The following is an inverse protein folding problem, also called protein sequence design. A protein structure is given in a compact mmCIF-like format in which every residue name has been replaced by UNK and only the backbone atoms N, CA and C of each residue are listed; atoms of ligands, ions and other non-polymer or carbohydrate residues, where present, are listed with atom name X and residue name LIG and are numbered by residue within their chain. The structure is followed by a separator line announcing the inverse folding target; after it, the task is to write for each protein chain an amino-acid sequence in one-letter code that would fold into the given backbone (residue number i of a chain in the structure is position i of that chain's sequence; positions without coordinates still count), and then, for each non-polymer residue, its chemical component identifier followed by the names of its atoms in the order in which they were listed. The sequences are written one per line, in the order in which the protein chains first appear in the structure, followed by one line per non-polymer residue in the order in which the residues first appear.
data_IF_289867968975
#
_entry.id   IF_289867968975
#
_cell.length_a   1.000
_cell.length_b   1.000
_cell.length_c   1.000
_cell.angle_alpha   90.00
_cell.angle_beta   90.00
_cell.angle_gamma   90.00
#
_symmetry.space_group_name_H-M   'P 1'
#
loop_
_entity.id
_entity.type
_entity.pdbx_description
1 polymer ?
#
# COMPACT_ATOMS: atom_id res chain seq x y z
N UNK A 1 17.13 -6.22 -13.73
CA UNK A 1 16.88 -6.29 -11.84
C UNK A 1 15.42 -6.79 -12.22
N UNK A 2 15.47 -7.43 -10.93
CA UNK A 2 14.00 -8.35 -10.60
C UNK A 2 13.31 -8.27 -9.71
N UNK A 3 11.96 -7.59 -9.66
CA UNK A 3 11.43 -7.63 -8.43
C UNK A 3 11.00 -8.48 -7.38
N UNK A 4 10.86 -7.69 -6.27
CA UNK A 4 10.67 -8.39 -5.25
C UNK A 4 9.79 -7.88 -4.00
N UNK A 5 8.56 -8.65 -4.43
CA UNK A 5 7.45 -7.84 -2.79
C UNK A 5 8.29 -8.34 -1.82
N UNK A 6 7.86 -7.41 -0.81
CA UNK A 6 8.25 -7.35 0.74
C UNK A 6 7.79 -8.70 1.31
N UNK A 7 5.98 -8.92 0.73
CA UNK A 7 5.33 -10.13 1.48
C UNK A 7 5.64 -11.40 1.12
N UNK A 8 6.81 -11.11 0.40
CA UNK A 8 7.06 -12.92 0.02
C UNK A 8 7.68 -13.20 1.42
N UNK A 9 8.52 -12.88 2.23
CA UNK A 9 8.93 -13.29 3.45
C UNK A 9 8.00 -13.25 4.58
N UNK A 10 8.43 -14.73 5.09
CA UNK A 10 7.37 -15.01 6.17
C UNK A 10 7.61 -14.11 7.44
N UNK A 11 9.23 -14.10 7.72
CA UNK A 11 9.52 -13.07 8.56
C UNK A 11 9.47 -11.99 8.92
N UNK A 12 9.11 -10.81 7.52
CA UNK A 12 8.70 -9.67 7.42
C UNK A 12 7.33 -9.29 8.20
N UNK A 13 6.58 -10.64 6.92
CA UNK A 13 5.53 -10.80 7.53
C UNK A 13 4.79 -10.65 8.86
N UNK A 14 5.45 -11.72 9.55
CA UNK A 14 5.23 -11.60 11.14
C UNK A 14 5.68 -10.64 11.73
N UNK A 15 6.60 -10.24 11.56
CA UNK A 15 7.28 -8.14 12.54
C UNK A 15 5.86 -7.53 11.93
N UNK A 16 5.23 -7.62 10.95
CA UNK A 16 4.16 -6.26 10.75
C UNK A 16 2.87 -6.45 10.87
N UNK A 17 3.04 -8.00 11.27
CA UNK A 17 1.72 -8.63 12.14
C UNK A 17 1.24 -8.42 13.12
N UNK A 18 2.68 -8.44 13.74
CA UNK A 18 2.51 -7.84 15.08
C UNK A 18 2.48 -6.97 15.56
N UNK A 19 3.67 -5.95 14.96
CA UNK A 19 3.38 -4.49 15.10
C UNK A 19 1.81 -3.93 14.96
N UNK A 20 1.31 -4.55 13.68
CA UNK A 20 -0.13 -3.92 13.30
C UNK A 20 -1.35 -4.65 14.17
N UNK A 21 -1.03 -5.90 15.07
CA UNK A 21 -1.90 -5.88 15.88
C UNK A 21 -2.25 -5.57 17.40
N UNK A 22 -0.64 -5.18 17.47
CA UNK A 22 -0.02 -4.24 19.13
C UNK A 22 -0.72 -3.17 19.01
N UNK A 23 -0.97 -2.08 17.69
CA UNK A 23 -1.34 -0.79 17.53
C UNK A 23 -2.66 -0.89 17.07
N UNK A 24 -3.61 -2.36 16.65
CA UNK A 24 -4.77 -2.32 16.57
C UNK A 24 -5.12 -1.50 14.76
N UNK A 25 -4.25 -1.48 14.22
CA UNK A 25 -3.91 -1.27 12.70
C UNK A 25 -3.75 -2.28 12.12
N UNK A 26 -3.79 -1.91 10.60
CA UNK A 26 -4.24 -2.85 9.61
C UNK A 26 -2.20 -3.41 8.76
N UNK A 27 -2.05 -4.41 8.34
CA UNK A 27 -0.72 -5.03 7.68
C UNK A 27 -1.22 -5.26 6.47
N UNK A 28 -0.54 -5.43 5.15
CA UNK A 28 -0.97 -5.97 3.90
C UNK A 28 -0.12 -6.91 3.71
N UNK A 29 -0.44 -7.82 2.71
CA UNK A 29 0.06 -9.41 2.52
C UNK A 29 1.28 -8.75 0.98
N UNK A 30 0.78 -8.23 0.84
CA UNK A 30 1.28 -7.81 -0.97
C UNK A 30 0.41 -9.30 -1.77
N UNK A 31 1.49 -9.57 -2.97
CA UNK A 31 0.93 -10.44 -4.04
C UNK A 31 1.43 -11.89 -3.36
N UNK A 32 1.97 -12.42 -2.54
CA UNK A 32 2.55 -13.34 -2.20
C UNK A 32 1.69 -14.28 -1.51
N UNK A 33 0.25 -14.18 -1.05
CA UNK A 33 -0.57 -14.98 -0.47
C UNK A 33 -0.48 -14.85 1.07
N UNK A 34 -0.76 -15.74 1.85
CA UNK A 34 -0.59 -15.36 3.31
C UNK A 34 -0.14 -16.88 4.09
N UNK A 35 1.13 -16.74 4.83
CA UNK A 35 1.21 -18.52 5.58
C UNK A 35 0.32 -18.76 6.78
N UNK A 36 -0.10 -20.22 6.78
CA UNK A 36 -1.19 -20.44 7.85
C UNK A 36 -0.47 -19.79 9.38
N UNK A 37 0.67 -19.93 9.56
CA UNK A 37 0.84 -19.42 10.74
C UNK A 37 0.56 -18.25 11.48
N UNK A 38 0.34 -17.21 10.23
CA UNK A 38 -0.37 -15.96 10.21
C UNK A 38 -1.69 -16.09 10.31
N UNK A 39 -2.66 -16.33 9.96
CA UNK A 39 -3.83 -16.73 10.03
C UNK A 39 -4.62 -16.51 11.30
N UNK A 40 -4.14 -16.23 12.21
CA UNK A 40 -3.92 -15.56 14.11
C UNK A 40 -4.17 -14.23 13.81
N UNK A 41 -3.95 -13.57 12.96
CA UNK A 41 -3.56 -12.52 12.97
C UNK A 41 -4.55 -11.20 12.03
N UNK A 42 -5.54 -12.05 11.38
CA UNK A 42 -6.20 -12.08 10.52
C UNK A 42 -7.06 -10.82 10.43
N UNK A 43 -7.52 -10.40 11.57
CA UNK A 43 -8.31 -9.04 12.30
C UNK A 43 -7.64 -7.92 11.96
N UNK A 44 -6.10 -7.72 12.09
CA UNK A 44 -5.26 -7.04 11.20
C UNK A 44 -4.50 -7.01 9.97
N UNK A 45 -5.37 -7.66 9.12
CA UNK A 45 -4.77 -8.14 7.94
C UNK A 45 -5.28 -7.67 6.22
N UNK A 46 -4.83 -7.18 5.22
CA UNK A 46 -5.71 -7.04 4.17
C UNK A 46 -5.07 -8.41 3.44
N UNK A 47 -5.53 -8.92 2.98
CA UNK A 47 -5.47 -9.97 2.22
C UNK A 47 -5.58 -9.35 0.52
N UNK A 48 -4.22 -9.50 -0.18
CA UNK A 48 -4.30 -8.66 -1.57
C UNK A 48 -4.37 -9.97 -2.48
N UNK A 49 -5.17 -9.78 -3.84
CA UNK A 49 -5.25 -10.07 -5.24
C UNK A 49 -4.68 -9.29 -6.01
N UNK A 50 -3.60 -10.30 -6.58
CA UNK A 50 -2.80 -9.55 -7.50
C UNK A 50 -2.90 -9.98 -9.11
N UNK A 51 -2.49 -9.68 -10.09
CA UNK A 51 -2.56 -10.18 -11.41
C UNK A 51 -2.46 -11.60 -12.07
N UNK A 52 -1.45 -12.04 -11.32
CA UNK A 52 -0.81 -13.72 -10.54
C UNK A 52 -1.51 -14.87 -9.88
N UNK A 53 -2.37 -13.99 -8.98
CA UNK A 53 -3.46 -14.92 -8.24
C UNK A 53 -2.66 -15.70 -7.57
N UNK A 54 -1.78 -15.69 -7.03
CA UNK A 54 -0.40 -16.27 -6.14
C UNK A 54 -1.79 -16.57 -4.92
N UNK A 55 -1.61 -17.97 -4.43
CA UNK A 55 -2.09 -17.99 -3.10
C UNK A 55 -3.39 -17.54 -2.89
N UNK A 56 -4.08 -17.11 -3.72
CA UNK A 56 -5.51 -16.77 -3.57
C UNK A 56 -6.68 -17.58 -3.56
N UNK A 57 -7.03 -18.36 -2.28
CA UNK A 57 -8.24 -19.49 -2.31
C UNK A 57 -8.88 -18.86 -1.32
N UNK A 58 -10.55 -19.42 -1.23
CA UNK A 58 -11.34 -19.13 0.07
C UNK A 58 -10.89 -18.59 1.23
N UNK A 59 -10.07 -19.92 2.03
CA UNK A 59 -9.62 -19.31 3.58
C UNK A 59 -8.07 -18.51 3.73
N UNK A 60 -7.97 -18.64 2.20
CA UNK A 60 -7.15 -16.67 2.15
C UNK A 60 -7.75 -15.87 2.38
N UNK A 61 -9.02 -15.39 1.48
CA UNK A 61 -10.14 -14.48 1.29
C UNK A 61 -10.51 -14.21 2.59
N UNK A 62 -11.16 -15.27 3.32
CA UNK A 62 -11.89 -15.14 4.52
C UNK A 62 -10.97 -14.96 6.03
N UNK A 63 -9.67 -14.90 5.55
CA UNK A 63 -8.55 -14.88 6.37
C UNK A 63 -8.59 -13.60 6.87
N UNK A 64 -8.77 -12.56 6.23
CA UNK A 64 -8.32 -10.80 6.38
C UNK A 64 -9.65 -10.15 7.05
N UNK A 65 -9.09 -9.36 7.23
CA UNK A 65 -10.19 -8.12 7.80
C UNK A 65 -10.46 -6.86 6.63
N UNK A 66 -10.01 -7.29 5.56
CA UNK A 66 -10.10 -6.27 3.43
C UNK A 66 -9.54 -7.37 2.92
N UNK A 67 -10.18 -7.06 1.22
CA UNK A 67 -9.27 -7.62 0.38
C UNK A 67 -9.08 -6.64 -0.33
N UNK A 68 -7.87 -6.47 -1.15
CA UNK A 68 -7.51 -5.68 -1.92
C UNK A 68 -7.35 -5.87 -3.36
N UNK A 69 -7.55 -5.88 -4.76
CA UNK A 69 -7.22 -5.81 -5.31
C UNK A 69 -5.98 -4.95 -5.80
N UNK A 70 -4.58 -5.31 -6.33
CA UNK A 70 -3.40 -4.53 -6.80
C UNK A 70 -3.79 -4.61 -8.12
N UNK A 71 -3.80 -3.39 -9.11
CA UNK A 71 -3.77 -3.55 -10.22
C UNK A 71 -2.54 -3.14 -10.53
N UNK A 72 -1.67 -2.33 -9.67
CA UNK A 72 -0.81 -1.23 -9.63
C UNK A 72 -0.12 -1.05 -8.92
N UNK A 73 1.58 -0.40 -8.85
CA UNK A 73 1.72 0.18 -7.49
C UNK A 73 2.74 1.28 -8.23
N UNK A 74 3.09 2.60 -7.49
CA UNK A 74 3.71 3.89 -7.97
C UNK A 74 5.24 3.71 -8.59
N UNK A 75 5.86 3.02 -7.67
CA UNK A 75 7.57 3.07 -7.97
C UNK A 75 7.31 2.02 -9.80
N UNK A 76 6.55 1.25 -10.35
CA UNK A 76 6.65 0.23 -11.43
C UNK A 76 5.21 0.11 -11.92
N UNK A 77 4.10 1.44 -12.50
CA UNK A 77 3.10 1.36 -12.76
C UNK A 77 3.10 0.43 -14.40
N UNK A 78 2.34 -0.50 -14.81
CA UNK A 78 2.12 -1.09 -16.11
C UNK A 78 3.74 -2.22 -15.75
N UNK A 79 3.92 -2.54 -14.76
CA UNK A 79 4.84 -4.04 -14.85
C UNK A 79 4.53 -4.54 -13.68
N UNK A 80 3.77 -5.81 -14.26
CA UNK A 80 4.30 -6.84 -12.95
C UNK A 80 4.88 -7.67 -12.47
N UNK A 81 4.90 -8.52 -11.24
CA UNK A 81 5.95 -8.95 -10.63
C UNK A 81 6.60 -10.44 -11.13
N UNK A 82 7.62 -10.55 -10.36
CA UNK A 82 8.36 -11.46 -11.19
C UNK A 82 9.31 -12.27 -9.51
N UNK A 83 9.03 -13.09 -9.64
CA UNK A 83 9.80 -14.09 -8.24
C UNK A 83 10.57 -15.46 -9.07
N UNK A 84 12.27 -15.19 -9.09
CA UNK A 84 12.52 -16.03 -9.74
C UNK A 84 12.61 -17.70 -8.81
N UNK A 85 12.35 -18.73 -9.72
CA UNK A 85 12.59 -20.49 -8.96
C UNK A 85 13.57 -20.38 -8.03
N UNK A 86 14.81 -19.85 -7.94
CA UNK A 86 15.90 -19.92 -7.02
C UNK A 86 15.26 -19.21 -5.57
N UNK A 87 14.24 -18.55 -5.87
CA UNK A 87 13.78 -18.08 -4.44
C UNK A 87 12.74 -18.55 -3.92
N UNK A 88 11.76 -19.54 -4.61
CA UNK A 88 10.24 -20.38 -4.65
C UNK A 88 10.60 -22.00 -3.74
N UNK A 89 11.27 -21.54 -2.59
CA UNK A 89 11.64 -23.04 -1.77
C UNK A 89 10.10 -23.14 -1.33
N UNK A 90 10.12 -24.44 -0.48
CA UNK A 90 9.11 -25.37 -0.12
C UNK A 90 7.87 -24.55 0.43
N UNK A 91 8.21 -23.57 1.69
CA UNK A 91 7.47 -22.64 2.46
C UNK A 91 6.58 -21.72 1.44
N UNK A 92 7.20 -20.71 0.22
CA UNK A 92 7.38 -20.14 -0.66
C UNK A 92 5.98 -21.05 -1.50
N UNK A 93 6.78 -21.95 -2.26
CA UNK A 93 5.66 -22.95 -2.90
C UNK A 93 4.36 -22.98 -2.61
N UNK A 94 4.69 -23.76 -1.06
CA UNK A 94 2.89 -24.07 -0.56
C UNK A 94 1.85 -22.69 -0.48
N UNK A 95 2.74 -21.57 0.04
CA UNK A 95 1.89 -20.21 0.21
C UNK A 95 0.97 -19.57 -0.93
N UNK A 96 2.86 -19.69 -1.94
CA UNK A 96 2.23 -18.83 -3.38
C UNK A 96 1.20 -20.05 -4.22
N UNK A 97 1.04 -21.12 -3.51
CA UNK A 97 0.77 -22.19 -4.55
C UNK A 97 0.92 -22.63 -6.42
N UNK A 98 2.75 -22.04 -6.13
CA UNK A 98 3.48 -22.40 -7.39
C UNK A 98 4.08 -23.56 -7.24
N UNK A 99 4.52 -24.45 -8.37
CA UNK A 99 5.36 -25.19 -8.27
C UNK A 99 6.75 -25.03 -7.87
N UNK A 100 7.31 -25.68 -7.02
CA UNK A 100 8.84 -25.42 -6.64
C UNK A 100 9.83 -25.36 -7.34
N UNK A 101 10.77 -24.40 -7.21
CA UNK A 101 11.44 -24.15 -8.53
C UNK A 101 11.37 -23.02 -9.34
N UNK A 102 10.22 -23.25 -9.62
CA UNK A 102 9.61 -22.35 -11.06
C UNK A 102 9.58 -20.75 -10.22
N UNK A 103 9.41 -20.40 -11.85
CA UNK A 103 9.43 -18.53 -11.90
C UNK A 103 7.84 -18.52 -11.31
N UNK A 104 7.48 -17.50 -10.68
CA UNK A 104 6.15 -16.69 -10.66
C UNK A 104 6.35 -15.53 -11.02
N UNK A 105 5.56 -15.43 -11.87
CA UNK A 105 5.48 -14.12 -12.77
C UNK A 105 3.55 -13.52 -12.96
N UNK A 106 3.94 -12.58 -12.35
CA UNK A 106 2.75 -11.70 -12.41
C UNK A 106 2.59 -11.26 -13.75
N UNK A 107 1.53 -11.48 -14.25
CA UNK A 107 1.40 -10.67 -15.76
C UNK A 107 1.30 -8.92 -15.62
N UNK A 108 1.27 -8.26 -16.00
CA UNK A 108 1.07 -6.62 -15.75
C UNK A 108 -0.47 -5.78 -15.93
N UNK A 109 -1.07 -6.41 -16.79
CA UNK A 109 -2.68 -6.74 -16.69
C UNK A 109 -3.16 -7.49 -15.63
N UNK A 110 -4.56 -7.33 -15.13
CA UNK A 110 -5.40 -8.68 -14.48
C UNK A 110 -5.98 -9.33 -16.00
N UNK A 111 -5.85 -10.31 -16.07
CA UNK A 111 -6.33 -11.13 -17.58
C UNK A 111 -8.13 -11.21 -17.69
N UNK A 112 -8.28 -10.98 -16.95
CA UNK A 112 -10.13 -11.11 -16.48
C UNK A 112 -10.37 -9.35 -16.33
N UNK A 113 -10.06 -8.07 -16.77
CA UNK A 113 -10.01 -6.83 -16.45
C UNK A 113 -10.03 -5.99 -17.59
N UNK A 114 -10.57 -5.74 -18.39
CA UNK A 114 -10.43 -4.89 -19.48
C UNK A 114 -11.44 -3.65 -19.68
N UNK A 115 -12.37 -3.86 -18.85
CA UNK A 115 -13.35 -2.66 -18.19
C UNK A 115 -13.68 -2.49 -16.90
N UNK A 116 -14.49 -1.37 -16.74
CA UNK A 116 -14.79 -1.36 -15.48
C UNK A 116 -16.12 -2.10 -14.66
N UNK A 117 -16.81 -2.54 -15.90
CA UNK A 117 -17.48 -3.91 -15.87
C UNK A 117 -17.06 -5.33 -15.13
N UNK A 118 -15.73 -5.26 -15.79
CA UNK A 118 -14.68 -6.56 -15.38
C UNK A 118 -14.49 -6.13 -13.77
N UNK A 119 -14.65 -5.23 -13.70
CA UNK A 119 -13.47 -5.08 -12.47
C UNK A 119 -15.09 -4.61 -11.46
N UNK A 120 -15.96 -4.24 -11.81
CA UNK A 120 -17.06 -4.84 -10.90
C UNK A 120 -17.83 -6.68 -10.67
N UNK A 121 -17.37 -7.15 -11.78
CA UNK A 121 -17.43 -8.59 -11.58
C UNK A 121 -16.34 -9.21 -10.64
N UNK A 122 -15.19 -8.52 -10.79
CA UNK A 122 -14.46 -9.35 -9.23
C UNK A 122 -14.20 -8.50 -8.10
N UNK A 123 -14.70 -7.95 -8.72
CA UNK A 123 -15.15 -7.10 -7.07
C UNK A 123 -16.42 -7.78 -6.25
N UNK A 124 -17.05 -7.83 -7.35
CA UNK A 124 -18.80 -8.78 -6.75
C UNK A 124 -18.52 -9.90 -6.25
N UNK A 125 -17.59 -10.83 -7.39
CA UNK A 125 -16.89 -12.11 -6.79
C UNK A 125 -16.21 -12.27 -5.56
N UNK A 126 -15.33 -11.05 -5.27
CA UNK A 126 -14.36 -11.55 -3.69
C UNK A 126 -15.61 -10.87 -2.51
N UNK A 127 -16.64 -10.04 -2.82
CA UNK A 127 -17.47 -9.54 -2.19
C UNK A 127 -18.45 -11.16 -1.60
N UNK A 128 -18.88 -11.78 -2.53
CA UNK A 128 -19.63 -13.03 -2.66
C UNK A 128 -18.61 -14.00 -1.84
N UNK A 129 -17.41 -14.07 -2.12
CA UNK A 129 -16.43 -15.47 -1.20
C UNK A 129 -16.37 -14.82 0.03
N UNK A 130 -16.10 -13.22 0.10
CA UNK A 130 -16.51 -12.99 1.42
C UNK A 130 -17.74 -12.86 2.54
N UNK A 131 -18.69 -13.39 2.21
CA UNK A 131 -20.20 -13.49 2.35
C UNK A 131 -20.19 -12.35 2.99
N UNK A 132 -19.88 -10.88 2.21
CA UNK A 132 -19.94 -9.23 2.49
C UNK A 132 -19.16 -8.84 3.51
N UNK A 133 -18.63 -9.85 4.46
CA UNK A 133 -17.64 -9.64 5.94
C UNK A 133 -16.63 -8.79 5.50
N UNK A 134 -15.99 -8.20 4.98
CA UNK A 134 -15.17 -7.12 4.83
C UNK A 134 -15.05 -6.99 3.41
N UNK A 135 -14.33 -5.16 3.80
CA UNK A 135 -14.16 -4.24 2.79
C UNK A 135 -13.25 -4.73 1.47
N UNK A 136 -13.91 -4.38 0.29
CA UNK A 136 -12.74 -4.95 -0.81
C UNK A 136 -12.03 -3.49 -0.91
N UNK A 137 -10.70 -3.44 -1.50
CA UNK A 137 -9.93 -1.91 -2.02
C UNK A 137 -10.01 -2.49 -3.19
N UNK A 138 -9.54 -1.21 -4.40
CA UNK A 138 -8.35 -1.27 -5.43
C UNK A 138 -7.74 -0.61 -5.37
N UNK A 139 -6.15 -1.51 -5.23
CA UNK A 139 -5.06 -0.41 -5.86
C UNK A 139 -4.54 -0.07 -6.87
N UNK A 140 -4.32 0.97 -7.04
CA UNK A 140 -3.85 1.60 -8.51
C UNK A 140 -2.50 2.53 -8.53
N UNK A 141 -1.32 3.02 -9.00
CA UNK A 141 -0.88 3.56 -9.36
C UNK A 141 -1.10 4.91 -9.95
N UNK A 142 -0.42 6.07 -9.02
CA UNK A 142 -0.46 7.06 -9.79
C UNK A 142 0.02 8.04 -10.83
N UNK A 143 -0.70 7.57 -11.88
CA UNK A 143 -0.25 8.02 -13.19
C UNK A 143 -1.23 8.81 -13.90
N UNK A 144 -1.36 9.27 -15.09
CA UNK A 144 -2.28 10.06 -15.83
C UNK A 144 -3.51 9.03 -16.00
N UNK A 145 -4.47 10.41 -15.79
CA UNK A 145 -5.80 10.05 -16.08
C UNK A 145 -6.02 9.04 -14.59
N UNK A 146 -5.52 9.17 -13.65
CA UNK A 146 -5.96 8.57 -11.90
C UNK A 146 -7.52 8.85 -11.37
N UNK A 147 -7.65 10.10 -11.72
CA UNK A 147 -8.46 10.97 -11.15
C UNK A 147 -10.01 9.88 -11.61
N UNK A 148 -10.02 10.15 -12.79
CA UNK A 148 -10.77 9.14 -14.22
C UNK A 148 -11.13 7.70 -13.44
N UNK A 149 -9.74 7.10 -13.45
CA UNK A 149 -9.89 5.65 -12.96
C UNK A 149 -10.50 5.34 -11.32
N UNK A 150 -9.93 6.05 -10.48
CA UNK A 150 -10.53 6.49 -8.88
C UNK A 150 -11.92 6.54 -9.29
N UNK A 151 -12.50 7.22 -10.45
CA UNK A 151 -13.83 7.46 -10.32
C UNK A 151 -14.61 6.24 -10.66
N UNK A 152 -14.24 5.77 -11.69
CA UNK A 152 -14.59 4.11 -12.05
C UNK A 152 -14.55 3.42 -11.15
N UNK A 153 -13.12 2.66 -10.18
CA UNK A 153 -13.27 2.01 -9.26
C UNK A 153 -14.71 2.69 -8.25
N UNK A 154 -14.76 3.49 -8.21
CA UNK A 154 -15.91 3.75 -6.62
C UNK A 154 -16.80 3.09 -7.41
N UNK A 155 -17.28 3.72 -8.76
CA UNK A 155 -18.55 3.21 -9.59
C UNK A 155 -18.86 1.74 -9.39
N UNK A 156 -17.26 1.15 -10.31
CA UNK A 156 -17.75 -0.53 -9.65
C UNK A 156 -17.87 -0.81 -8.56
N UNK A 157 -18.00 -0.29 -7.75
CA UNK A 157 -18.58 -0.76 -6.40
C UNK A 157 -17.35 -1.28 -5.37
N UNK A 158 -15.79 -0.97 -5.34
CA UNK A 158 -15.13 -0.36 -4.33
C UNK A 158 -15.18 0.43 -3.23
N UNK A 159 -15.61 -0.46 -1.96
CA UNK A 159 -15.21 0.03 -0.77
C UNK A 159 -14.17 1.24 -0.39
N UNK A 160 -12.99 0.89 -1.15
CA UNK A 160 -11.27 1.37 -0.59
C UNK A 160 -11.07 1.76 -1.93
N UNK A 161 -10.28 2.67 -2.60
CA UNK A 161 -9.26 3.30 -3.63
C UNK A 161 -8.24 3.35 -2.67
N UNK A 162 -7.37 2.90 -3.07
CA UNK A 162 -6.08 2.88 -2.32
C UNK A 162 -5.18 3.49 -3.69
N UNK A 163 -4.07 4.85 -3.35
CA UNK A 163 -3.48 5.73 -4.49
C UNK A 163 -1.82 5.50 -4.14
N UNK A 164 -1.03 4.70 -5.00
CA UNK A 164 0.30 4.48 -4.48
C UNK A 164 1.40 5.60 -5.95
N UNK A 165 1.36 6.70 -5.16
CA UNK A 165 2.79 7.83 -5.62
C UNK A 165 4.16 6.87 -6.11
N UNK A 166 4.43 7.93 -7.12
CA UNK A 166 5.59 7.70 -7.84
C UNK A 166 6.97 7.13 -6.82
N UNK A 167 7.10 7.82 -5.55
CA UNK A 167 8.01 7.93 -4.63
C UNK A 167 7.64 6.45 -3.38
N UNK A 168 6.98 5.52 -3.94
CA UNK A 168 6.43 4.38 -3.37
C UNK A 168 8.14 3.54 -3.42
N UNK A 169 8.59 2.81 -2.70
CA UNK A 169 9.66 2.32 -2.45
C UNK A 169 9.85 0.69 -2.78
N UNK A 170 10.83 0.47 -3.98
CA UNK A 170 10.95 -0.91 -4.11
C UNK A 170 11.82 -0.98 -4.79
N UNK A 171 12.89 -2.33 -4.17
CA UNK A 171 14.13 -2.20 -4.63
C UNK A 171 14.16 -3.05 -6.14
N UNK A 172 12.76 -3.29 -6.72
CA UNK A 172 12.45 -4.44 -7.69
C UNK A 172 12.18 -3.63 -8.81
N UNK A 173 12.06 -1.84 -8.54
CA UNK A 173 11.09 -1.38 -9.87
C UNK A 173 12.46 -0.76 -10.81
N UNK A 174 12.29 -0.73 -12.22
CA UNK A 174 13.26 -0.66 -13.59
C UNK A 174 13.99 0.66 -12.89
N UNK A 175 14.95 1.43 -12.80
CA UNK A 175 14.85 2.82 -12.51
C UNK A 175 14.46 4.04 -13.75
N UNK A 176 14.38 3.69 -14.97
CA UNK A 176 13.77 4.04 -16.37
C UNK A 176 12.38 4.50 -15.80
N UNK A 177 11.68 3.02 -14.84
CA UNK A 177 10.17 3.17 -14.80
C UNK A 177 9.96 4.39 -13.52
N UNK A 178 10.49 3.86 -12.45
CA UNK A 178 10.31 4.49 -11.21
C UNK A 178 10.97 5.66 -10.98
N UNK A 179 11.46 6.18 -12.05
CA UNK A 179 11.97 7.95 -11.84
C UNK A 179 11.45 8.77 -13.19
N UNK A 180 10.63 7.87 -14.29
CA UNK A 180 9.80 9.09 -15.07
C UNK A 180 7.95 8.70 -15.33
N UNK A 181 7.86 7.49 -14.73
CA UNK A 181 6.38 7.27 -15.03
C UNK A 181 5.04 7.41 -14.52
N UNK A 182 5.57 7.58 -12.98
CA UNK A 182 4.53 7.69 -12.10
C UNK A 182 4.34 9.65 -11.80
N UNK A 183 3.38 9.79 -11.09
CA UNK A 183 3.45 11.00 -10.18
C UNK A 183 3.34 11.41 -9.09
N UNK A 184 3.46 12.01 -8.62
CA UNK A 184 3.48 12.82 -6.79
C UNK A 184 1.99 12.47 -6.37
N UNK A 185 1.99 11.83 -5.42
CA UNK A 185 0.88 11.29 -4.17
C UNK A 185 0.15 12.53 -4.00
N UNK A 186 0.98 13.79 -3.90
CA UNK A 186 -0.17 14.75 -3.58
C UNK A 186 -1.02 15.35 -4.34
N UNK A 187 -0.26 15.56 -6.14
CA UNK A 187 -1.14 15.53 -6.81
C UNK A 187 -2.37 14.87 -6.93
N UNK A 188 -1.69 13.36 -7.44
CA UNK A 188 -3.08 12.34 -7.24
C UNK A 188 -3.97 12.49 -6.45
N UNK A 189 -3.86 12.36 -5.49
CA UNK A 189 -4.66 13.12 -4.04
C UNK A 189 -5.59 13.98 -4.26
N UNK A 190 -5.42 15.10 -4.68
CA UNK A 190 -5.55 15.83 -4.70
C UNK A 190 -6.94 16.34 -5.69
N UNK A 191 -5.81 15.41 -6.61
CA UNK A 191 -7.02 15.67 -8.14
C UNK A 191 -8.55 14.42 -7.89
N UNK A 192 -7.80 13.81 -7.06
CA UNK A 192 -8.85 12.18 -7.23
C UNK A 192 -10.05 12.59 -5.97
N UNK A 193 -9.58 13.14 -5.01
CA UNK A 193 -10.54 13.89 -3.81
C UNK A 193 -11.44 14.59 -4.67
N UNK A 194 -10.74 15.76 -5.64
CA UNK A 194 -11.59 16.57 -6.17
C UNK A 194 -12.45 16.24 -6.92
N UNK A 195 -12.26 15.33 -7.87
CA UNK A 195 -13.01 14.62 -8.88
C UNK A 195 -14.24 13.84 -8.07
N UNK A 196 -14.00 12.61 -6.85
CA UNK A 196 -14.77 12.35 -6.14
C UNK A 196 -16.04 13.23 -5.66
N UNK A 197 -15.46 14.44 -5.28
CA UNK A 197 -16.37 15.45 -4.86
C UNK A 197 -17.35 15.97 -5.87
N UNK A 198 -16.87 16.39 -6.99
CA UNK A 198 -17.43 16.75 -8.12
C UNK A 198 -17.91 16.10 -8.66
N UNK A 199 -18.16 14.33 -8.53
CA UNK A 199 -19.09 13.96 -8.87
C UNK A 199 -20.36 13.14 -8.04
N UNK A 200 -20.40 13.87 -6.78
CA UNK A 200 -21.11 13.42 -5.70
C UNK A 200 -21.03 11.74 -5.08
N UNK A 201 -19.96 11.13 -5.56
CA UNK A 201 -19.60 10.19 -4.83
C UNK A 201 -17.85 9.78 -3.97
N UNK A 202 -17.51 10.73 -3.45
CA UNK A 202 -16.87 11.18 -2.43
C UNK A 202 -17.05 10.37 -1.09
N UNK A 203 -18.05 9.92 -0.58
CA UNK A 203 -18.50 9.48 0.64
C UNK A 203 -19.23 8.04 0.31
N UNK A 204 -18.33 7.35 -1.01
CA UNK A 204 -19.08 5.70 -1.35
C UNK A 204 -17.89 5.01 -1.06
N UNK A 205 -16.53 6.09 -0.80
CA UNK A 205 -15.35 4.88 -0.85
C UNK A 205 -14.22 5.68 0.09
N UNK A 206 -13.63 4.82 0.99
CA UNK A 206 -12.34 5.47 1.44
C UNK A 206 -11.09 5.66 0.57
N UNK A 207 -10.04 7.11 0.69
CA UNK A 207 -8.94 6.99 0.10
C UNK A 207 -7.84 6.93 0.59
N UNK A 208 -7.31 5.72 0.30
CA UNK A 208 -5.79 5.71 0.99
C UNK A 208 -4.69 6.08 -0.02
N UNK A 209 -3.97 6.60 0.57
CA UNK A 209 -2.43 7.32 0.07
C UNK A 209 -1.87 6.12 0.72
N UNK A 210 -0.69 6.14 -0.57
CA UNK A 210 1.02 5.62 -0.47
C UNK A 210 2.05 6.07 -1.47
N UNK A 211 2.81 5.54 -1.26
CA UNK A 211 3.96 6.34 -2.15
C UNK A 211 4.83 7.26 -1.41
N UNK A 212 5.89 7.33 -0.62
CA UNK A 212 6.53 8.48 -0.15
C UNK A 212 5.93 8.83 1.09
N UNK A 213 5.38 8.31 1.96
CA UNK A 213 5.11 8.77 3.49
C UNK A 213 6.06 8.17 4.22
N UNK A 214 6.92 9.30 4.71
CA UNK A 214 8.10 9.27 5.37
C UNK A 214 8.07 9.46 6.51
N UNK A 215 7.08 10.54 7.55
CA UNK A 215 7.12 10.90 8.47
C UNK A 215 5.72 11.45 8.54
N UNK A 216 5.45 11.83 10.04
CA UNK A 216 3.81 12.40 10.99
C UNK A 216 3.45 13.27 10.05
N UNK A 217 4.08 14.74 9.29
CA UNK A 217 3.64 15.93 8.67
C UNK A 217 3.19 15.24 6.93
N UNK A 218 3.98 14.05 6.45
CA UNK A 218 3.16 13.76 5.14
C UNK A 218 2.19 13.20 5.51
N UNK A 219 1.41 12.46 6.69
CA UNK A 219 0.36 12.14 6.92
C UNK A 219 -0.79 12.90 6.93
N UNK A 220 -0.42 14.06 8.12
CA UNK A 220 -1.18 14.77 7.97
C UNK A 220 -1.42 16.06 6.84
N UNK A 221 -0.53 16.13 5.86
CA UNK A 221 -0.91 16.68 4.78
C UNK A 221 -1.49 15.54 3.55
N UNK A 222 -1.54 14.29 3.45
CA UNK A 222 -1.84 13.61 2.68
C UNK A 222 -3.72 13.30 3.37
N UNK A 223 -4.23 13.67 4.32
CA UNK A 223 -5.17 13.55 5.56
C UNK A 223 -5.73 15.24 4.89
N UNK A 224 -4.99 16.20 4.53
CA UNK A 224 -6.10 17.83 4.32
C UNK A 224 -5.78 17.41 3.16
N UNK A 225 -5.27 16.49 2.28
CA UNK A 225 -5.45 16.79 0.62
C UNK A 225 -6.90 15.67 0.38
N UNK A 226 -7.28 14.95 1.25
CA UNK A 226 -8.71 14.24 1.43
C UNK A 226 -8.49 13.10 1.22
N UNK A 227 -7.46 12.44 1.85
CA UNK A 227 -6.72 10.94 2.08
C UNK A 227 -7.85 10.62 3.20
N UNK A 228 -8.48 9.36 3.60
CA UNK A 228 -9.09 8.95 4.84
C UNK A 228 -7.91 8.30 5.41
N UNK A 229 -7.26 7.20 5.07
CA UNK A 229 -5.61 6.29 5.88
C UNK A 229 -4.67 6.84 4.89
N UNK A 230 -3.47 6.19 5.70
CA UNK A 230 -2.26 5.75 4.84
C UNK A 230 -1.18 4.68 4.64
N UNK A 231 -0.70 4.25 3.77
CA UNK A 231 -0.33 2.89 3.56
C UNK A 231 1.21 3.48 3.70
N UNK A 232 1.97 2.86 4.79
CA UNK A 232 3.76 3.06 5.09
C UNK A 232 4.65 1.63 4.69
N UNK A 233 5.48 1.93 4.14
CA UNK A 233 6.55 0.93 3.93
C UNK A 233 7.58 1.08 4.46
N UNK A 234 8.59 2.01 3.28
CA UNK A 234 10.22 2.24 3.97
C UNK A 234 10.34 2.73 5.23
N UNK A 235 9.41 3.69 5.73
CA UNK A 235 9.43 4.24 6.52
C UNK A 235 9.24 3.05 8.25
N UNK A 236 8.44 2.02 7.89
CA UNK A 236 8.54 1.04 8.76
C UNK A 236 9.75 0.15 8.40
N UNK A 237 10.38 0.32 7.46
CA UNK A 237 11.65 -0.78 6.71
C UNK A 237 12.72 0.25 7.78
N UNK A 238 13.02 1.49 7.78
CA UNK A 238 13.78 2.24 8.02
C UNK A 238 13.86 1.89 9.66
N UNK A 239 12.47 1.97 10.27
CA UNK A 239 12.33 1.91 11.74
C UNK A 239 13.56 0.57 12.33
N UNK A 240 13.18 -0.67 11.41
CA UNK A 240 13.64 -2.40 12.05
C UNK A 240 15.12 -2.24 11.68
N UNK A 241 15.58 -1.21 10.89
CA UNK A 241 17.05 -1.40 10.47
C UNK A 241 17.29 -1.66 9.22
N UNK A 242 16.89 -1.25 8.09
CA UNK A 242 16.88 -0.75 6.85
C UNK A 242 17.86 0.29 6.69
N UNK A 243 19.30 0.23 5.79
CA UNK A 243 19.79 0.94 5.36
C UNK A 243 19.39 1.65 4.06
N UNK A 244 18.49 1.02 3.15
CA UNK A 244 17.93 1.45 1.72
C UNK A 244 19.44 0.99 0.71
N UNK A 245 19.82 -0.42 1.42
CA UNK A 245 20.83 -0.99 -0.07
C UNK A 245 20.57 -0.94 -1.24
N UNK A 246 19.00 -0.80 -1.26
CA UNK A 246 18.19 -1.18 -2.68
C UNK A 246 19.00 -2.99 -3.14
N UNK A 247 19.06 -3.93 -2.28
CA UNK A 247 19.66 -5.32 -2.35
C UNK A 247 18.67 -6.24 -2.43
N UNK A 248 17.24 -5.93 -2.00
CA UNK A 248 16.17 -6.65 -2.03
C UNK A 248 16.02 -7.37 -2.92
N UNK A 249 16.05 -7.04 -4.18
CA UNK A 249 15.91 -8.10 -5.40
C UNK A 249 17.07 -9.56 -5.34
N UNK A 250 18.00 -8.99 -4.60
CA UNK A 250 19.09 -10.86 -4.75
C UNK A 250 18.93 -11.47 -4.13
N UNK A 251 17.66 -11.02 -2.78
CA UNK A 251 17.43 -12.10 -1.97
C UNK A 251 18.43 -12.31 -0.66
N UNK A 252 19.41 -11.75 -0.77
CA UNK A 252 20.63 -11.54 0.46
C UNK A 252 20.51 -10.47 1.32
N UNK A 253 19.76 -10.06 1.77
CA UNK A 253 19.45 -9.11 2.70
C UNK A 253 20.52 -8.89 3.65
N UNK A 254 21.35 -8.29 3.68
CA UNK A 254 22.37 -8.27 4.88
C UNK A 254 21.19 -7.84 6.74
N UNK A 255 20.88 -7.15 6.51
CA UNK A 255 19.82 -7.47 7.88
C UNK A 255 18.98 -8.30 8.26
N UNK A 256 18.51 -8.97 7.22
CA UNK A 256 17.60 -10.26 7.73
C UNK A 256 17.03 -10.07 7.54
N UNK A 257 15.99 -8.82 6.82
CA UNK A 257 14.99 -8.12 6.58
C UNK A 257 13.64 -8.75 5.26
N UNK A 258 14.15 -8.42 4.54
CA UNK A 258 14.11 -8.97 3.12
C UNK A 258 14.62 -10.28 2.47
N UNK A 259 15.00 -11.43 3.33
CA UNK A 259 15.77 -12.64 2.75
C UNK A 259 14.78 -13.94 3.29
N UNK A 260 15.03 -14.90 2.52
CA UNK A 260 14.53 -16.14 3.01
C UNK A 260 15.73 -17.07 3.23
N UNK A 261 16.84 -16.64 3.19
CA UNK A 261 18.10 -17.57 3.55
C UNK A 261 18.07 -17.61 5.09
N UNK A 262 17.83 -19.10 5.50
CA UNK A 262 17.94 -19.21 7.03
C UNK A 262 19.04 -18.65 7.97
N UNK A 263 20.15 -18.61 7.77
CA UNK A 263 21.16 -17.86 8.35
C UNK A 263 21.53 -16.16 8.16
N UNK A 264 21.19 -15.73 6.98
CA UNK A 264 20.68 -14.17 7.42
C UNK A 264 19.41 -13.60 7.92
N UNK A 265 18.24 -14.50 8.09
CA UNK A 265 16.81 -14.33 8.70
C UNK A 265 17.32 -14.08 9.95
N UNK A 266 17.80 -14.87 10.25
CA UNK A 266 18.33 -15.00 11.66
C UNK A 266 19.20 -13.82 12.85
N UNK A 267 19.30 -12.92 11.60
CA UNK A 267 19.81 -11.61 12.28
C UNK A 267 18.80 -10.46 12.25
N UNK A 268 17.46 -11.01 12.30
CA UNK A 268 16.62 -10.15 12.50
C UNK A 268 16.08 -11.07 13.92
N UNK A 269 15.64 -10.15 15.16
CA UNK A 269 14.64 -10.63 16.13
C UNK A 269 13.11 -10.15 15.57
N UNK A 270 12.16 -10.99 15.51
CA UNK A 270 10.96 -10.30 15.31
C UNK A 270 10.25 -9.59 16.12
N UNK A 271 10.43 -9.94 17.66
CA UNK A 271 9.48 -9.10 18.69
C UNK A 271 10.37 -7.80 19.03
N UNK A 272 11.76 -7.92 18.66
CA UNK A 272 12.22 -6.15 18.82
C UNK A 272 11.75 -5.59 17.40
N UNK A 273 12.15 -6.06 16.05
CA UNK A 273 11.86 -5.32 15.01
C UNK A 273 10.04 -4.67 15.15
N UNK A 274 9.46 -5.58 15.60
CA UNK A 274 7.79 -5.71 15.86
C UNK A 274 7.75 -4.16 16.52
N UNK A 275 8.16 -4.06 18.24
CA UNK A 275 8.21 -3.31 19.37
C UNK A 275 9.02 -2.30 18.26
N UNK A 276 10.22 -2.23 17.47
CA UNK A 276 10.53 -0.70 17.00
C UNK A 276 9.89 -0.46 15.73
N UNK A 277 8.91 -1.20 14.98
CA UNK A 277 8.09 -0.81 14.62
C UNK A 277 6.73 -0.14 14.77
N UNK A 278 6.34 -0.47 16.01
CA UNK A 278 4.75 0.00 16.94
C UNK A 278 5.47 1.32 17.54
N UNK A 279 6.81 1.35 18.10
CA UNK A 279 7.24 2.80 18.68
C UNK A 279 7.32 4.14 17.29
N UNK A 280 7.83 3.71 16.45
CA UNK A 280 7.66 5.11 15.43
C UNK A 280 6.46 5.29 15.13
N UNK A 281 5.09 4.42 14.94
CA UNK A 281 4.09 4.23 14.71
C UNK A 281 3.15 5.40 15.89
N UNK A 282 3.87 4.84 17.39
CA UNK A 282 3.48 6.10 18.34
C UNK A 282 3.59 6.95 18.29
N UNK A 283 5.23 7.31 18.19
CA UNK A 283 6.00 8.68 18.14
C UNK A 283 4.89 9.56 17.10
N UNK A 284 4.85 8.99 15.94
CA UNK A 284 4.19 9.45 14.87
C UNK A 284 2.52 10.17 15.42
N UNK A 285 1.83 9.66 16.01
CA UNK A 285 0.90 9.61 16.58
C UNK A 285 0.48 10.87 17.50
N UNK A 286 1.85 11.01 18.38
CA UNK A 286 1.94 11.78 19.27
C UNK A 286 2.08 13.71 18.54
N UNK A 287 2.84 13.30 17.39
CA UNK A 287 3.65 14.59 16.48
C UNK A 287 2.27 15.05 15.83
N UNK A 288 1.32 14.09 15.36
CA UNK A 288 0.31 14.20 14.53
C UNK A 288 -0.65 15.10 15.68
N UNK A 289 -0.88 14.52 16.68
CA UNK A 289 -1.72 15.45 18.02
C UNK A 289 -1.20 16.65 18.33
N UNK A 290 -0.39 16.90 18.11
CA UNK A 290 0.77 18.45 18.40
C UNK A 290 0.66 18.96 17.18
N UNK A 291 0.65 19.02 16.19
CA UNK A 291 -0.01 19.19 15.16
C UNK A 291 -1.18 19.56 14.79
N UNK A 292 -2.26 18.63 15.28
CA UNK A 292 -3.70 19.23 14.94
C UNK A 292 -4.15 20.65 16.15
N UNK A 293 -3.27 20.25 17.42
CA UNK A 293 -3.37 20.99 18.73
C UNK A 293 -2.85 22.60 17.59
N UNK A 294 -1.58 22.31 17.39
CA UNK A 294 -1.36 23.69 16.42
C UNK A 294 -2.05 24.43 15.44
N UNK A 295 -3.16 23.72 14.73
CA UNK A 295 -4.14 23.89 14.20
C UNK A 295 -5.40 24.46 14.51
N UNK A 296 -6.07 24.13 16.03
CA UNK A 296 -7.23 24.05 16.31
C UNK A 296 -7.55 23.51 15.87
N UNK A 297 -7.54 22.10 15.87
CA UNK A 297 -7.88 20.42 15.22
C UNK A 297 -8.00 19.79 16.77
N UNK A 298 -9.37 19.49 16.74
CA UNK A 298 -9.02 17.87 18.09
C UNK A 298 -9.77 16.77 17.99
N UNK A 299 -9.57 16.50 15.94
CA UNK A 299 -9.43 15.39 15.54
C UNK A 299 -8.85 15.17 14.09
N UNK A 300 -8.40 14.36 13.52
CA UNK A 300 -8.21 13.89 12.63
C UNK A 300 -9.36 13.96 11.29
N UNK A 301 -10.29 13.46 11.78
CA UNK A 301 -11.27 13.55 10.78
C UNK A 301 -11.91 15.10 10.17
N UNK A 302 -11.69 16.38 11.43
CA UNK A 302 -11.92 17.80 10.80
C UNK A 302 -10.86 17.87 10.07
N UNK A 303 -9.81 17.22 9.67
CA UNK A 303 -8.84 17.76 8.83
C UNK A 303 -8.74 17.11 7.28
N UNK A 304 -9.65 16.12 7.14
CA UNK A 304 -10.16 15.34 6.11
C UNK A 304 -10.34 16.46 5.43
N UNK A 305 -9.58 16.17 3.62
CA UNK A 305 -9.90 17.69 2.54
C UNK A 305 -10.15 18.74 3.27
N UNK A 306 -9.51 19.29 4.37
CA UNK A 306 -9.37 20.58 4.79
C UNK A 306 -8.10 21.06 4.18
N UNK A 307 -8.07 21.31 2.91
CA UNK A 307 -7.04 22.08 2.51
C UNK A 307 -6.62 23.48 2.79
N UNK A 308 -7.95 24.47 3.38
CA UNK A 308 -7.81 26.13 4.17
C UNK A 308 -6.46 25.62 5.00
N UNK A 309 -6.29 24.48 5.67
CA UNK A 309 -5.00 23.88 6.86
C UNK A 309 -3.63 24.16 6.17
N UNK A 310 -3.56 23.91 4.92
CA UNK A 310 -2.52 23.92 4.18
C UNK A 310 -2.08 25.03 3.47
N UNK A 311 -0.66 25.14 3.04
CA UNK A 311 0.01 26.75 2.42
C UNK A 311 1.29 25.98 1.82
N UNK A 312 1.21 26.73 0.56
CA UNK A 312 2.20 26.26 -0.60
C UNK A 312 3.24 27.59 -0.44
N UNK A 313 4.31 27.12 -0.91
CA UNK A 313 5.36 27.59 -0.87
C UNK A 313 6.68 27.08 -2.15
N UNK A 314 6.97 27.95 -2.66
CA UNK A 314 7.58 27.37 -3.96
C UNK A 314 6.99 26.91 -4.63
N UNK A 315 5.23 26.72 -5.24
CA UNK A 315 4.82 26.14 -6.11
C UNK A 315 3.94 27.54 -7.49
N UNK A 316 3.92 26.67 -8.00
CA UNK A 316 3.36 27.41 -9.21
C UNK A 316 2.17 27.81 -9.19
N UNK A 317 1.30 28.48 -9.78
CA UNK A 317 -0.12 28.60 -9.81
C UNK A 317 -0.86 27.16 -9.88
N UNK A 318 -0.65 26.74 -10.71
CA UNK A 318 -1.20 25.84 -11.79
C UNK A 318 -0.96 24.61 -10.79
N UNK A 319 0.32 24.51 -9.77
CA UNK A 319 0.51 23.42 -8.75
C UNK A 319 -0.30 23.60 -7.64
N UNK A 320 -0.58 25.08 -7.30
CA UNK A 320 -1.69 25.36 -6.64
C UNK A 320 -3.22 25.30 -6.73
N UNK A 321 -3.28 25.60 -7.80
CA UNK A 321 -4.73 24.96 -8.18
C UNK A 321 -5.33 23.58 -8.39
N UNK A 322 -4.33 22.50 -8.86
CA UNK A 322 -4.27 21.23 -8.61
C UNK A 322 -4.21 20.87 -7.37
N UNK A 323 -3.29 21.31 -6.50
CA UNK A 323 -3.74 20.89 -5.07
C UNK A 323 -5.21 21.56 -4.15
N UNK A 324 -5.48 22.82 -4.56
CA UNK A 324 -6.73 23.78 -4.02
C UNK A 324 -5.71 23.79 -2.89
N UNK A 325 -4.82 24.35 -2.93
CA UNK A 325 -3.71 25.21 -1.46
C UNK A 325 -3.92 26.76 -2.19
N UNK A 326 -3.88 27.68 -0.98
CA UNK A 326 -3.26 28.88 -1.12
C UNK A 326 -1.96 29.01 -0.85
N UNK A 327 -0.83 30.34 -1.32
CA UNK A 327 0.55 30.52 -0.87
C UNK A 327 0.36 30.68 0.30
N UNK A 328 1.63 31.35 0.87
CA UNK A 328 1.80 30.96 2.50
C UNK A 328 1.66 32.29 2.81
N UNK A 329 1.82 33.19 1.56
CA UNK A 329 1.29 34.77 2.25
C UNK A 329 -0.18 35.53 1.82
N UNK A 330 -1.48 34.56 2.09
CA UNK A 330 -2.30 34.82 1.58
C UNK A 330 -3.51 34.23 2.62
#
# INVERSE_FOLDING_TARGET
IRPRDWSSDVCSSDLMARAATELGICYNTGEGGLHKSLYKYGKNTIVQVASGRFGVHRDYLNAGAGIEIKVGQGAKPGIGGHLPGEKINEMVSVTRMVPLGSDAISPAPHHDIYSIEDLHQLIFALKEASEYRVPVSVKIAAVHNVAAIASGIVRAGADIVAIDGVRGGTGAAPGMIRDNVGIPIEMALAAVDQRLRDEGIRNRASVIAAGGIRCSADIVKAIALGADACYIATAALLAVGCTLCGKCYTGKCPWGIATNDSKLSKRQNPDIAARKMANLIRAWGHEIEEMLGGMGLNSIESLRGNRDKLRAVGLSSTEMDILGVKHAGR
#
